data_IF_660074276999
#
_entry.id   IF_660074276999
#
_cell.length_a   1.000
_cell.length_b   1.000
_cell.length_c   1.000
_cell.angle_alpha   90.00
_cell.angle_beta   90.00
_cell.angle_gamma   90.00
#
_symmetry.space_group_name_H-M   'P 1'
#
loop_
_entity.id
_entity.type
_entity.pdbx_description
1 polymer ?
#
# COMPACT_ATOMS: atom_id res chain seq x y z
N UNK A 1 -30.98 -41.33 59.10
CA UNK A 1 -30.35 -40.41 60.43
C UNK A 1 -28.73 -39.96 59.68
N UNK A 2 -28.61 -39.04 58.72
CA UNK A 2 -27.57 -38.37 58.76
C UNK A 2 -27.45 -36.84 58.05
N UNK A 3 -27.87 -36.29 59.31
CA UNK A 3 -27.47 -34.74 58.56
C UNK A 3 -26.57 -34.54 58.19
N UNK A 4 -25.89 -33.31 57.63
CA UNK A 4 -25.79 -31.90 57.20
C UNK A 4 -25.08 -31.18 56.12
N UNK A 5 -24.59 -30.09 56.07
CA UNK A 5 -25.37 -28.84 55.88
C UNK A 5 -25.23 -28.23 54.78
N UNK A 6 -25.97 -27.27 53.89
CA UNK A 6 -25.33 -26.91 52.70
C UNK A 6 -24.11 -25.66 52.89
N UNK A 7 -23.65 -25.52 52.48
CA UNK A 7 -23.27 -23.22 51.56
C UNK A 7 -22.90 -23.47 50.49
N UNK A 8 -23.49 -22.13 50.24
CA UNK A 8 -23.32 -21.70 48.58
C UNK A 8 -22.09 -20.94 49.34
N UNK A 9 -21.79 -20.69 47.59
CA UNK A 9 -20.93 -19.27 47.56
C UNK A 9 -21.17 -18.94 45.98
N UNK A 10 -21.66 -17.91 45.89
CA UNK A 10 -22.06 -16.78 44.30
C UNK A 10 -20.28 -16.51 44.45
N UNK A 11 -20.27 -16.33 43.21
CA UNK A 11 -19.31 -15.48 42.10
C UNK A 11 -18.89 -16.18 41.10
N UNK A 12 -19.12 -15.86 39.54
CA UNK A 12 -19.41 -14.52 39.68
C UNK A 12 -19.35 -14.88 37.73
N UNK A 13 -20.13 -13.71 37.05
CA UNK A 13 -20.07 -13.51 35.51
C UNK A 13 -18.35 -13.55 35.37
N UNK A 14 -18.56 -13.72 33.96
CA UNK A 14 -17.28 -13.30 33.03
C UNK A 14 -18.06 -13.94 31.83
N UNK A 15 -18.27 -13.28 30.88
CA UNK A 15 -17.31 -12.13 30.09
C UNK A 15 -16.29 -13.02 29.38
N UNK A 16 -16.36 -13.29 28.08
CA UNK A 16 -17.00 -12.00 26.80
C UNK A 16 -15.68 -12.54 25.74
N UNK A 17 -16.15 -12.15 24.51
CA UNK A 17 -15.23 -11.97 23.25
C UNK A 17 -14.93 -13.42 22.91
N UNK A 18 -15.98 -13.38 22.26
CA UNK A 18 -15.59 -14.09 20.72
C UNK A 18 -14.97 -12.98 20.31
N UNK A 19 -13.67 -13.97 19.77
CA UNK A 19 -12.31 -12.62 19.20
C UNK A 19 -13.32 -12.31 17.94
N UNK A 20 -13.25 -11.02 18.05
CA UNK A 20 -14.23 -9.98 16.74
C UNK A 20 -12.33 -10.14 16.32
N UNK A 21 -11.65 -11.26 15.20
CA UNK A 21 -11.04 -10.60 14.16
C UNK A 21 -11.33 -9.38 13.74
N UNK A 22 -10.36 -7.95 14.78
CA UNK A 22 -10.75 -6.79 13.64
C UNK A 22 -10.46 -7.11 12.38
N UNK A 23 -11.49 -7.39 11.34
CA UNK A 23 -11.31 -6.84 10.07
C UNK A 23 -10.85 -5.41 10.22
N UNK A 24 -9.77 -5.23 10.04
CA UNK A 24 -9.65 -3.65 9.69
C UNK A 24 -9.94 -3.32 8.50
N UNK A 25 -11.01 -2.32 8.59
CA UNK A 25 -11.99 -2.14 7.74
C UNK A 25 -10.94 -1.94 6.05
N UNK A 26 -11.63 -2.86 5.89
CA UNK A 26 -10.88 -3.29 3.97
C UNK A 26 -10.86 -1.56 3.74
N UNK A 27 -9.61 -0.93 3.77
CA UNK A 27 -9.13 -0.18 2.58
C UNK A 27 -9.75 -0.34 1.14
N UNK A 28 -10.32 0.76 0.90
CA UNK A 28 -10.50 0.93 -0.55
C UNK A 28 -9.96 0.90 -1.24
N UNK A 29 -9.67 0.10 -2.46
CA UNK A 29 -8.66 -0.44 -3.55
C UNK A 29 -9.18 0.28 -4.49
N UNK A 30 -8.51 1.07 -5.15
CA UNK A 30 -8.82 2.04 -6.19
C UNK A 30 -7.64 1.79 -7.87
N UNK A 31 -8.62 1.70 -8.56
CA UNK A 31 -7.04 1.96 -10.09
C UNK A 31 -6.64 3.57 -10.09
N UNK A 32 -5.30 3.44 -10.18
CA UNK A 32 -4.78 4.77 -10.39
C UNK A 32 -3.58 4.49 -11.84
N UNK A 33 -3.96 5.73 -12.72
CA UNK A 33 -2.44 5.72 -13.65
C UNK A 33 -1.42 6.86 -13.12
N UNK A 34 -0.48 6.22 -13.39
CA UNK A 34 0.75 7.09 -12.82
C UNK A 34 2.04 7.42 -13.66
N UNK A 35 2.38 8.41 -13.82
CA UNK A 35 3.39 8.84 -15.17
C UNK A 35 4.47 9.39 -14.27
N UNK A 36 5.61 8.46 -14.77
CA UNK A 36 6.67 8.72 -13.98
C UNK A 36 7.93 10.04 -15.25
N UNK A 37 8.38 10.63 -15.14
CA UNK A 37 9.35 11.34 -15.93
C UNK A 37 10.53 11.14 -15.11
N UNK A 38 11.68 10.63 -15.40
CA UNK A 38 13.05 10.60 -15.11
C UNK A 38 14.29 11.31 -16.36
N UNK A 39 15.01 11.91 -15.81
CA UNK A 39 16.10 12.69 -16.13
C UNK A 39 17.20 12.16 -15.61
N UNK A 40 18.14 12.35 -16.15
CA UNK A 40 19.27 11.68 -15.92
C UNK A 40 19.11 10.36 -15.36
N UNK A 41 18.91 9.17 -16.68
CA UNK A 41 18.92 7.80 -16.58
C UNK A 41 19.66 7.51 -15.85
N UNK A 42 21.25 7.43 -15.97
CA UNK A 42 22.35 6.85 -15.31
C UNK A 42 22.29 7.10 -13.77
N UNK A 43 21.80 7.64 -13.21
CA UNK A 43 21.71 8.31 -11.94
C UNK A 43 20.08 7.91 -11.04
N UNK A 44 19.23 8.10 -11.92
CA UNK A 44 18.11 8.16 -10.95
C UNK A 44 17.17 6.89 -11.80
N UNK A 45 17.83 5.91 -12.67
CA UNK A 45 16.61 4.49 -13.31
C UNK A 45 17.32 3.56 -11.78
N UNK A 46 18.41 3.51 -11.51
CA UNK A 46 18.27 2.48 -10.06
C UNK A 46 17.38 2.45 -8.70
N UNK A 47 17.32 4.21 -8.60
CA UNK A 47 16.55 4.46 -7.53
C UNK A 47 15.01 4.00 -7.91
N UNK A 48 14.50 4.82 -8.82
CA UNK A 48 13.04 4.36 -9.41
C UNK A 48 12.75 2.83 -9.25
N UNK A 49 13.70 2.07 -10.22
CA UNK A 49 13.51 0.38 -9.96
C UNK A 49 13.21 0.23 -8.65
N UNK A 50 14.19 0.36 -7.90
CA UNK A 50 14.10 -0.22 -6.63
C UNK A 50 12.42 0.10 -5.73
N UNK A 51 12.47 1.27 -5.63
CA UNK A 51 10.87 1.61 -5.58
C UNK A 51 9.94 1.16 -6.11
N UNK A 52 9.82 0.98 -7.72
CA UNK A 52 9.11 -0.07 -8.58
C UNK A 52 8.70 -1.56 -7.96
N UNK A 53 10.18 -1.94 -7.45
CA UNK A 53 10.17 -3.29 -6.89
C UNK A 53 9.48 -3.50 -5.83
N UNK A 54 9.32 -2.57 -4.78
CA UNK A 54 9.20 -2.94 -3.61
C UNK A 54 7.38 -2.43 -3.50
N UNK A 55 7.16 -1.94 -4.42
CA UNK A 55 5.82 -1.81 -4.27
C UNK A 55 5.06 -2.81 -6.20
N UNK A 56 5.72 -4.21 -6.12
CA UNK A 56 5.64 -4.73 -7.32
C UNK A 56 3.65 -5.14 -7.06
N UNK A 57 3.31 -5.95 -5.96
CA UNK A 57 2.31 -6.04 -5.55
C UNK A 57 1.41 -5.16 -5.96
N UNK A 58 1.29 -4.17 -6.22
CA UNK A 58 0.03 -2.82 -6.30
C UNK A 58 0.47 -2.75 -8.37
N UNK A 59 1.19 -3.18 -8.94
CA UNK A 59 1.60 -2.53 -10.20
C UNK A 59 0.87 -3.98 -11.11
N UNK A 60 -0.38 -3.39 -11.75
CA UNK A 60 -0.89 -4.48 -12.72
C UNK A 60 -0.65 -4.39 -14.31
N UNK A 61 0.22 -2.45 -14.43
CA UNK A 61 1.09 -3.13 -16.02
C UNK A 61 1.94 -1.86 -16.01
N UNK A 62 2.92 -1.66 -16.64
CA UNK A 62 4.01 -0.93 -17.13
C UNK A 62 4.36 -0.80 -18.18
N UNK A 63 4.42 0.67 -18.65
CA UNK A 63 5.12 0.77 -20.31
C UNK A 63 5.91 1.84 -20.00
N UNK A 64 7.33 1.29 -20.13
CA UNK A 64 8.66 2.29 -20.42
C UNK A 64 8.80 2.75 -21.77
N UNK A 65 8.91 3.89 -21.74
CA UNK A 65 9.47 4.59 -23.62
C UNK A 65 10.47 5.57 -23.08
N UNK A 66 11.68 5.04 -23.52
CA UNK A 66 12.79 5.91 -23.69
C UNK A 66 12.77 6.93 -24.46
N UNK A 67 12.99 8.18 -24.49
CA UNK A 67 12.88 9.25 -25.37
C UNK A 67 14.54 9.81 -25.29
N UNK A 68 15.11 9.42 -26.39
CA UNK A 68 16.56 9.44 -26.19
C UNK A 68 16.90 11.00 -26.47
N UNK A 69 16.13 11.50 -27.01
CA UNK A 69 15.94 12.69 -28.08
C UNK A 69 16.33 13.84 -26.90
N UNK A 70 15.75 13.59 -25.87
CA UNK A 70 15.61 15.04 -24.79
C UNK A 70 16.47 14.20 -23.68
N UNK A 71 17.00 13.11 -23.32
CA UNK A 71 17.80 12.51 -22.90
C UNK A 71 16.94 11.96 -21.32
N UNK A 72 15.85 11.32 -21.76
CA UNK A 72 14.76 11.31 -21.13
C UNK A 72 14.49 10.00 -21.01
N UNK A 73 13.66 9.54 -19.85
CA UNK A 73 12.70 8.23 -20.10
C UNK A 73 11.03 8.92 -19.50
N UNK A 74 10.48 7.87 -19.91
CA UNK A 74 8.75 8.03 -19.57
C UNK A 74 8.56 6.25 -19.29
N UNK A 75 7.80 6.57 -17.70
CA UNK A 75 7.64 5.29 -17.50
C UNK A 75 5.82 5.46 -17.15
N UNK A 76 4.70 5.08 -17.62
CA UNK A 76 3.49 4.74 -17.25
C UNK A 76 3.08 3.54 -16.66
N UNK A 77 2.21 3.73 -15.41
CA UNK A 77 1.67 2.70 -14.37
C UNK A 77 0.62 2.60 -14.47
N UNK A 78 0.02 1.20 -14.20
CA UNK A 78 -1.48 1.16 -14.48
C UNK A 78 -1.20 0.29 -12.74
N UNK A 79 -1.86 1.08 -11.33
CA UNK A 79 -1.87 0.27 -10.26
C UNK A 79 -3.07 0.34 -9.22
N UNK A 80 -3.04 -1.24 -8.53
CA UNK A 80 -4.47 -1.23 -8.19
C UNK A 80 -3.89 -1.06 -6.43
N UNK A 81 -4.53 -0.13 -5.60
CA UNK A 81 -3.73 -0.58 -4.37
C UNK A 81 -4.89 0.69 -3.72
N UNK A 82 -4.62 1.08 -2.56
CA UNK A 82 -5.29 1.67 -1.09
C UNK A 82 -4.52 3.34 -1.31
N UNK A 83 -5.18 4.11 -1.22
CA UNK A 83 -5.01 5.68 -1.32
C UNK A 83 -3.26 5.59 -0.38
N UNK A 84 -2.66 4.91 0.60
CA UNK A 84 -1.83 4.88 1.28
C UNK A 84 -0.79 4.39 0.92
N UNK A 85 -1.17 3.43 0.13
CA UNK A 85 0.03 2.74 -1.12
C UNK A 85 0.29 3.27 -2.10
N UNK A 86 -0.49 3.84 -2.78
CA UNK A 86 -0.62 4.74 -3.52
C UNK A 86 0.29 6.04 -3.75
N UNK A 87 -0.08 6.84 -2.72
CA UNK A 87 0.26 7.79 -1.76
C UNK A 87 2.02 7.32 -1.49
N UNK A 88 1.92 6.71 -1.01
CA UNK A 88 3.81 6.15 -0.56
C UNK A 88 4.17 5.75 -1.78
N UNK A 89 4.19 5.15 -2.82
CA UNK A 89 4.51 5.49 -4.20
C UNK A 89 5.28 6.07 -4.92
N UNK A 90 3.77 7.32 -5.00
CA UNK A 90 4.26 8.28 -5.75
C UNK A 90 4.82 9.50 -5.11
N UNK A 91 4.82 9.37 -3.71
CA UNK A 91 5.39 10.04 -2.24
C UNK A 91 7.21 10.13 -2.63
N UNK A 92 7.64 8.43 -2.41
CA UNK A 92 8.84 7.96 -2.86
C UNK A 92 9.61 8.46 -3.74
N UNK A 93 8.96 8.36 -5.06
CA UNK A 93 9.40 8.85 -6.72
C UNK A 93 9.63 10.18 -6.53
N UNK A 94 8.69 10.98 -6.34
CA UNK A 94 8.79 12.46 -6.46
C UNK A 94 9.78 13.02 -5.32
N UNK A 95 10.52 12.24 -4.69
CA UNK A 95 11.59 12.96 -3.69
C UNK A 95 12.90 12.81 -3.96
N UNK A 96 12.86 11.84 -5.42
CA UNK A 96 14.28 11.68 -5.63
C UNK A 96 14.42 12.64 -7.19
N UNK A 97 15.36 12.95 -7.18
CA UNK A 97 16.10 14.20 -8.16
C UNK A 97 15.84 13.45 -9.48
N UNK A 98 15.61 14.60 -10.43
CA UNK A 98 15.44 14.03 -11.63
C UNK A 98 14.36 13.66 -12.07
N UNK A 99 13.14 13.19 -10.84
CA UNK A 99 11.81 12.67 -10.95
C UNK A 99 11.10 13.37 -11.08
N UNK A 100 9.98 13.39 -11.34
CA UNK A 100 8.99 14.06 -11.81
C UNK A 100 7.66 12.77 -11.81
N UNK A 101 6.92 13.07 -11.01
CA UNK A 101 5.57 12.46 -10.87
C UNK A 101 4.42 13.00 -11.25
N UNK A 102 3.43 12.22 -12.03
CA UNK A 102 1.93 12.72 -11.82
C UNK A 102 1.39 11.60 -11.81
N UNK A 103 0.33 11.68 -10.82
CA UNK A 103 -0.78 10.47 -10.66
C UNK A 103 -2.53 10.73 -10.57
N UNK A 104 -3.05 10.05 -11.67
CA UNK A 104 -4.41 10.15 -11.48
C UNK A 104 -5.54 8.88 -10.83
N UNK A 105 -6.26 9.25 -9.54
CA UNK A 105 -6.74 7.92 -9.48
C UNK A 105 -8.21 8.03 -9.67
N UNK A 106 -8.33 6.73 -10.01
CA UNK A 106 -9.65 6.67 -10.81
C UNK A 106 -10.66 6.25 -9.39
N UNK A 107 -12.08 6.23 -9.36
CA UNK A 107 -13.32 6.01 -8.44
C UNK A 107 -12.91 4.64 -8.02
#
# INVERSE_FOLDING_TARGET
MDGSPGRGTLRGQAEGGKGKGKESPGKERRIAVVGILVEDRLKAAPKVNEILSLHASMIVGRMGVPYREKDVAVIALIVDGTTDEIGSLTGKLGSLDGVKVRSAVTT
#
